data_IF_108344772333
#
_entry.id   IF_108344772333
#
_cell.length_a   1.000
_cell.length_b   1.000
_cell.length_c   1.000
_cell.angle_alpha   90.00
_cell.angle_beta   90.00
_cell.angle_gamma   90.00
#
_symmetry.space_group_name_H-M   'P 1'
#
loop_
_entity.id
_entity.type
_entity.pdbx_description
1 polymer ?
#
# COMPACT_ATOMS: atom_id res chain seq x y z
N UNK A 1 -9.63 13.59 -2.33
CA UNK A 1 -10.26 14.71 -1.26
C UNK A 1 -8.97 15.37 -0.73
N UNK A 2 -8.88 16.35 -1.03
CA UNK A 2 -7.61 17.53 -0.16
C UNK A 2 -8.20 18.37 1.10
N UNK A 3 -7.88 17.63 2.25
CA UNK A 3 -8.52 18.24 3.05
C UNK A 3 -8.33 19.82 3.23
N UNK A 4 -9.19 20.77 3.65
CA UNK A 4 -9.29 22.38 3.42
C UNK A 4 -8.37 22.23 5.25
N UNK A 5 -8.39 21.95 6.04
CA UNK A 5 -7.35 22.25 6.97
C UNK A 5 -6.64 20.88 8.19
N UNK A 6 -5.24 20.88 8.64
CA UNK A 6 -4.95 19.52 8.60
C UNK A 6 -5.60 19.75 10.22
N UNK A 7 -5.18 18.21 10.73
CA UNK A 7 -5.04 18.45 12.46
C UNK A 7 -3.75 18.99 13.31
N UNK A 8 -3.05 18.91 12.58
CA UNK A 8 -1.76 19.72 13.27
C UNK A 8 -1.42 20.64 12.14
N UNK A 9 -1.23 22.18 12.35
CA UNK A 9 -0.60 23.09 12.33
C UNK A 9 0.16 23.84 12.42
N UNK A 10 0.57 24.06 13.94
CA UNK A 10 1.03 24.47 14.87
C UNK A 10 2.07 23.07 15.88
N UNK A 11 3.34 23.65 16.41
CA UNK A 11 3.84 22.30 17.18
C UNK A 11 3.01 21.99 18.58
N UNK A 12 1.55 22.84 19.11
CA UNK A 12 1.08 22.90 20.19
C UNK A 12 0.31 22.21 19.61
N UNK A 13 -0.41 21.37 18.78
CA UNK A 13 -1.52 21.00 18.11
C UNK A 13 -0.97 19.62 18.37
N UNK A 14 0.38 18.61 18.39
CA UNK A 14 0.64 17.37 18.74
C UNK A 14 0.66 16.80 19.94
N UNK A 15 -0.04 18.31 21.40
CA UNK A 15 -0.38 17.32 22.53
C UNK A 15 -1.59 17.01 22.45
N UNK A 16 -3.30 17.76 21.94
CA UNK A 16 -4.28 16.73 21.83
C UNK A 16 -3.67 15.44 20.74
N UNK A 17 -3.54 15.19 20.14
CA UNK A 17 -2.73 14.51 19.02
C UNK A 17 -1.98 13.01 20.10
N UNK A 18 -0.93 13.43 20.74
CA UNK A 18 -0.24 12.54 21.73
C UNK A 18 -1.38 11.99 22.60
N UNK A 19 -2.20 12.73 23.27
CA UNK A 19 -3.07 12.26 24.20
C UNK A 19 -4.01 11.03 23.23
N UNK A 20 -4.62 11.51 22.25
CA UNK A 20 -5.58 10.71 20.98
C UNK A 20 -4.84 9.28 21.30
N UNK A 21 -3.58 9.61 20.69
CA UNK A 21 -2.74 8.18 20.06
C UNK A 21 -2.58 7.07 21.89
N UNK A 22 -2.38 8.07 23.06
CA UNK A 22 -1.88 7.13 23.51
C UNK A 22 -3.15 6.62 24.20
N UNK A 23 -4.58 7.34 24.24
CA UNK A 23 -5.82 6.42 24.76
C UNK A 23 -6.19 5.62 23.87
N UNK A 24 -5.26 5.16 22.65
CA UNK A 24 -5.84 4.21 21.39
C UNK A 24 -5.68 2.72 21.85
N UNK A 25 -7.28 2.25 21.37
CA UNK A 25 -7.23 0.23 21.73
C UNK A 25 -7.74 0.15 20.34
N UNK A 26 -7.22 -0.99 20.00
CA UNK A 26 -7.55 -1.82 18.93
C UNK A 26 -8.04 -3.27 19.68
N UNK A 27 -8.70 -3.89 19.10
CA UNK A 27 -9.68 -5.03 18.88
C UNK A 27 -9.52 -5.38 17.93
N UNK A 28 -9.46 -7.32 18.15
CA UNK A 28 -9.06 -8.17 16.41
C UNK A 28 -10.75 -8.16 16.04
N UNK A 29 -11.43 -8.14 14.64
CA UNK A 29 -12.19 -8.12 13.88
C UNK A 29 -12.68 -9.59 12.88
N UNK A 30 -12.20 -10.54 13.39
CA UNK A 30 -12.18 -11.46 12.31
C UNK A 30 -13.67 -11.89 11.71
N UNK A 31 -14.67 -11.71 12.29
CA UNK A 31 -15.88 -11.30 11.75
C UNK A 31 -15.88 -10.85 10.51
N UNK A 32 -15.26 -9.81 10.40
CA UNK A 32 -15.57 -8.94 9.32
C UNK A 32 -14.99 -9.50 8.16
N UNK A 33 -13.65 -10.05 7.89
CA UNK A 33 -13.09 -10.62 7.17
C UNK A 33 -13.98 -11.49 6.95
N UNK A 34 -14.40 -12.46 7.81
CA UNK A 34 -15.02 -14.24 7.22
C UNK A 34 -16.19 -13.33 6.40
N UNK A 35 -17.19 -12.37 6.55
CA UNK A 35 -18.29 -11.83 6.23
C UNK A 35 -18.18 -11.52 4.87
N UNK A 36 -17.19 -10.89 4.60
CA UNK A 36 -16.50 -10.36 3.47
C UNK A 36 -16.31 -11.61 2.70
N UNK A 37 -15.03 -12.53 2.74
CA UNK A 37 -15.10 -13.53 2.18
C UNK A 37 -16.39 -14.52 1.70
N UNK A 38 -17.37 -14.89 2.64
CA UNK A 38 -18.51 -15.46 2.08
C UNK A 38 -19.19 -15.04 1.28
N UNK A 39 -19.21 -13.18 1.30
CA UNK A 39 -19.78 -12.20 0.34
C UNK A 39 -19.33 -12.59 -1.09
N UNK A 40 -18.29 -12.66 -1.06
CA UNK A 40 -17.41 -12.77 -1.94
C UNK A 40 -16.85 -14.35 -2.91
N UNK A 41 -17.09 -15.19 -1.91
CA UNK A 41 -17.22 -16.39 -2.18
C UNK A 41 -15.95 -16.97 -3.32
N UNK A 42 -16.23 -18.06 -4.39
CA UNK A 42 -15.27 -18.25 -5.20
C UNK A 42 -15.10 -16.96 -6.26
N UNK A 43 -15.30 -15.65 -6.55
CA UNK A 43 -15.62 -14.78 -7.35
C UNK A 43 -14.03 -14.17 -7.18
N UNK A 44 -13.50 -13.98 -5.69
CA UNK A 44 -12.37 -13.27 -5.62
C UNK A 44 -11.66 -13.10 -4.01
N UNK A 45 -11.19 -12.53 -3.64
CA UNK A 45 -10.46 -12.42 -2.02
C UNK A 45 -10.85 -10.94 -1.47
N UNK A 46 -11.31 -11.04 -0.33
CA UNK A 46 -11.43 -9.39 0.02
C UNK A 46 -9.83 -8.91 0.23
N UNK A 47 -10.18 -7.18 -0.07
CA UNK A 47 -8.60 -6.73 0.76
C UNK A 47 -8.73 -6.57 2.34
N UNK A 48 -7.45 -6.73 2.52
CA UNK A 48 -7.50 -6.68 4.25
C UNK A 48 -6.65 -5.60 4.16
N UNK A 49 -7.32 -4.11 5.02
CA UNK A 49 -6.26 -2.65 4.70
C UNK A 49 -5.48 -2.80 5.96
N UNK A 50 -4.65 -2.47 5.87
CA UNK A 50 -3.68 -2.04 7.42
C UNK A 50 -3.25 -0.81 8.02
N UNK A 51 -3.09 -0.55 9.13
CA UNK A 51 -2.31 1.17 9.48
C UNK A 51 -1.43 1.87 8.59
N UNK A 52 -1.04 2.66 8.61
CA UNK A 52 -0.08 3.15 7.80
C UNK A 52 1.58 3.30 8.77
N UNK A 53 2.53 3.09 8.16
CA UNK A 53 3.85 3.33 9.26
C UNK A 53 4.16 4.81 9.68
N UNK A 54 4.08 5.17 10.25
CA UNK A 54 4.94 6.22 11.30
C UNK A 54 4.90 7.57 10.28
N UNK A 55 5.78 7.68 9.66
CA UNK A 55 5.74 9.08 8.61
C UNK A 55 4.82 8.90 8.10
N UNK A 56 4.17 8.33 7.57
CA UNK A 56 3.02 8.40 6.74
C UNK A 56 1.58 7.88 6.92
N UNK A 57 1.40 7.81 8.11
CA UNK A 57 0.25 8.64 9.43
C UNK A 57 0.39 9.92 9.43
N UNK A 58 1.60 10.42 9.90
CA UNK A 58 1.85 11.41 9.87
C UNK A 58 1.28 12.97 8.60
N UNK A 59 1.74 12.59 7.95
CA UNK A 59 1.83 13.53 6.27
C UNK A 59 0.43 13.15 5.92
N UNK A 60 -0.06 12.20 6.04
CA UNK A 60 -1.61 11.66 5.22
C UNK A 60 -2.90 12.01 6.11
N UNK A 61 -2.49 11.64 7.11
CA UNK A 61 -4.08 12.17 8.49
C UNK A 61 -3.69 12.82 8.76
N UNK A 62 -2.51 13.58 9.47
CA UNK A 62 -2.57 14.43 10.58
C UNK A 62 -1.55 16.23 9.82
N UNK A 63 -1.09 16.08 9.54
CA UNK A 63 -0.01 16.85 9.82
C UNK A 63 0.36 17.27 7.89
N UNK A 64 -0.07 18.89 7.61
CA UNK A 64 0.65 19.09 6.30
C UNK A 64 2.00 19.25 5.99
N UNK A 65 2.53 18.11 4.67
CA UNK A 65 4.04 17.56 4.32
C UNK A 65 4.77 18.75 4.72
N UNK A 66 4.15 20.30 4.11
CA UNK A 66 5.25 21.18 4.41
C UNK A 66 5.70 21.64 5.91
N UNK A 67 4.23 21.29 6.48
CA UNK A 67 4.61 21.82 7.98
C UNK A 67 5.83 20.87 8.85
N UNK A 68 4.85 19.52 8.50
CA UNK A 68 5.62 18.30 8.92
C UNK A 68 7.08 18.46 8.67
N UNK A 69 7.44 19.34 7.86
CA UNK A 69 9.32 19.29 7.08
C UNK A 69 9.71 20.48 8.34
N UNK A 70 8.94 20.91 8.38
CA UNK A 70 9.22 22.77 9.74
C UNK A 70 9.09 21.83 10.82
N UNK A 71 8.25 21.06 11.05
CA UNK A 71 8.73 20.67 12.56
C UNK A 71 9.24 19.75 12.96
N UNK A 72 9.82 18.73 11.78
CA UNK A 72 11.03 17.55 12.21
C UNK A 72 12.12 18.81 12.42
N UNK A 73 12.46 19.81 12.08
CA UNK A 73 13.56 20.84 11.66
C UNK A 73 13.71 21.36 13.41
N UNK A 74 12.37 21.88 13.24
CA UNK A 74 12.47 23.19 14.56
C UNK A 74 12.20 22.00 15.84
N UNK A 75 11.83 21.65 15.76
CA UNK A 75 10.88 20.84 17.57
C UNK A 75 11.68 19.73 17.15
N UNK A 76 12.67 18.64 17.10
CA UNK A 76 13.01 17.20 17.27
C UNK A 76 12.96 16.78 18.53
N UNK A 77 12.84 17.30 19.15
CA UNK A 77 12.22 16.80 21.04
C UNK A 77 10.97 15.88 20.63
N UNK A 78 9.91 16.93 20.45
CA UNK A 78 8.72 16.92 20.20
C UNK A 78 8.18 15.69 19.13
N UNK A 79 9.07 16.11 17.82
CA UNK A 79 8.88 15.04 16.93
C UNK A 79 9.54 13.35 16.96
N UNK A 80 10.07 13.61 18.43
CA UNK A 80 10.78 12.05 18.62
C UNK A 80 9.96 11.57 19.70
N UNK A 81 9.18 11.78 20.28
CA UNK A 81 7.74 11.80 21.09
C UNK A 81 6.94 11.31 20.38
N UNK A 82 6.27 12.08 19.35
CA UNK A 82 5.62 12.13 18.54
C UNK A 82 5.97 10.72 17.80
N UNK A 83 6.99 10.53 17.12
CA UNK A 83 7.46 9.20 16.59
C UNK A 83 7.43 8.23 17.88
N UNK A 84 8.42 8.14 18.83
CA UNK A 84 7.57 6.52 19.40
C UNK A 84 6.37 6.28 19.85
N UNK A 85 5.48 7.96 19.99
CA UNK A 85 4.02 7.13 20.50
C UNK A 85 3.01 6.32 18.93
N UNK A 86 3.89 7.06 18.09
CA UNK A 86 3.09 6.40 16.73
C UNK A 86 3.49 5.09 16.56
N UNK A 87 4.93 4.62 16.93
CA UNK A 87 5.69 3.32 16.62
C UNK A 87 5.33 2.41 18.19
N UNK A 88 4.53 2.79 19.02
CA UNK A 88 4.26 2.07 19.97
C UNK A 88 2.82 1.72 19.67
N UNK A 89 2.31 2.68 19.12
CA UNK A 89 0.40 2.07 18.63
C UNK A 89 0.27 1.01 17.04
N UNK A 90 1.37 1.44 16.51
CA UNK A 90 1.78 0.55 15.20
C UNK A 90 2.16 -0.89 15.92
N UNK A 91 2.85 -0.89 17.02
CA UNK A 91 3.21 -2.30 17.70
C UNK A 91 2.06 -3.07 18.75
N UNK A 92 1.49 -2.47 18.60
CA UNK A 92 0.09 -3.12 19.45
C UNK A 92 -1.08 -3.24 18.34
N UNK A 93 -1.60 -2.52 17.17
CA UNK A 93 -2.13 -2.53 16.30
C UNK A 93 -1.69 -3.94 15.37
N UNK A 94 -0.28 -4.39 15.22
CA UNK A 94 -0.06 -5.44 14.68
C UNK A 94 -0.03 -6.52 15.39
N UNK A 95 0.34 -6.79 17.10
CA UNK A 95 -0.34 -7.82 17.64
C UNK A 95 -1.83 -8.31 17.67
N UNK A 96 -2.62 -7.10 17.73
CA UNK A 96 -4.07 -7.45 17.47
C UNK A 96 -4.54 -7.93 15.95
N UNK A 97 -3.52 -7.66 14.68
CA UNK A 97 -3.72 -8.10 13.56
C UNK A 97 -3.46 -9.42 13.44
N UNK A 98 -2.22 -9.85 13.58
CA UNK A 98 -1.48 -10.76 14.37
C UNK A 98 -2.48 -12.36 15.06
N UNK A 99 -3.20 -11.75 15.86
CA UNK A 99 -4.17 -12.41 16.78
C UNK A 99 -5.40 -13.00 16.00
N UNK A 100 -6.10 -11.67 15.09
CA UNK A 100 -6.86 -11.58 14.13
C UNK A 100 -6.87 -12.87 13.08
N UNK A 101 -5.86 -13.15 12.89
CA UNK A 101 -5.33 -13.77 11.50
C UNK A 101 -5.46 -15.61 12.27
N UNK A 102 -5.43 -15.56 13.23
CA UNK A 102 -5.48 -16.88 13.74
C UNK A 102 -6.89 -17.50 13.51
N UNK A 103 -7.87 -16.44 13.66
CA UNK A 103 -9.56 -17.09 13.69
C UNK A 103 -9.77 -16.94 12.31
N UNK A 104 -9.08 -16.25 11.22
CA UNK A 104 -9.49 -15.88 10.36
C UNK A 104 -8.55 -15.84 9.32
N UNK A 105 -8.23 -16.88 7.74
CA UNK A 105 -7.64 -17.42 6.52
C UNK A 105 -7.29 -15.81 5.95
N UNK A 106 -6.60 -14.70 6.45
CA UNK A 106 -6.39 -13.76 5.70
C UNK A 106 -4.83 -13.93 5.09
N UNK A 107 -4.93 -14.33 3.44
CA UNK A 107 -3.90 -14.57 2.73
C UNK A 107 -2.70 -13.32 2.85
N UNK A 108 -3.39 -11.83 3.00
CA UNK A 108 -2.61 -10.40 3.23
C UNK A 108 -2.87 -9.67 3.39
N UNK A 109 -2.39 -8.73 4.24
CA UNK A 109 -2.78 -7.44 4.64
C UNK A 109 -1.95 -6.17 4.67
N UNK A 110 -2.58 -5.29 3.72
CA UNK A 110 -1.94 -4.03 2.95
C UNK A 110 -2.00 -3.03 4.05
N UNK A 111 -0.58 -2.90 4.34
CA UNK A 111 -0.27 -1.20 5.10
C UNK A 111 -0.47 -0.25 4.44
N UNK A 112 -1.33 0.91 4.41
CA UNK A 112 -2.08 1.86 3.15
C UNK A 112 -1.18 3.06 3.57
N UNK A 113 0.19 2.88 3.32
CA UNK A 113 1.18 3.57 3.12
C UNK A 113 1.45 4.59 1.89
N UNK A 114 0.70 4.47 1.28
CA UNK A 114 0.85 5.66 -0.10
C UNK A 114 2.52 6.24 -0.50
N UNK A 115 3.58 4.81 -0.55
CA UNK A 115 5.07 5.77 -0.52
C UNK A 115 5.09 5.81 -2.23
N UNK A 116 5.83 7.32 -1.70
CA UNK A 116 6.33 7.90 -2.99
C UNK A 116 8.01 8.12 -2.46
N UNK A 117 8.69 7.90 -3.52
CA UNK A 117 10.23 8.31 -2.84
C UNK A 117 10.16 9.74 -2.70
N UNK A 118 9.48 10.45 -3.40
CA UNK A 118 9.58 12.38 -3.13
C UNK A 118 9.25 12.64 -1.90
N UNK A 119 8.30 11.95 -1.44
CA UNK A 119 7.59 12.53 0.37
C UNK A 119 8.23 11.97 1.12
N UNK A 120 8.87 10.83 1.05
CA UNK A 120 9.74 10.17 1.96
C UNK A 120 11.24 9.73 2.18
N UNK A 121 11.53 10.21 1.34
CA UNK A 121 13.42 10.05 0.90
C UNK A 121 13.91 8.29 1.24
N UNK A 122 14.79 7.97 1.07
CA UNK A 122 15.38 6.67 0.98
C UNK A 122 15.75 6.59 2.95
N UNK A 123 16.16 7.74 3.21
CA UNK A 123 16.32 7.88 5.24
C UNK A 123 15.46 7.49 5.81
N UNK A 124 13.87 8.23 5.32
CA UNK A 124 13.00 7.57 6.40
C UNK A 124 11.67 6.88 6.14
N UNK A 125 12.29 6.25 4.65
CA UNK A 125 12.05 4.75 4.53
C UNK A 125 12.58 3.88 4.97
N UNK A 126 14.04 3.97 5.15
CA UNK A 126 14.74 2.89 5.88
C UNK A 126 14.64 3.33 7.77
N UNK A 127 14.31 4.02 8.03
CA UNK A 127 14.12 4.75 9.82
C UNK A 127 12.78 3.78 10.10
N UNK A 128 11.79 4.00 9.06
CA UNK A 128 10.45 4.08 9.62
C UNK A 128 9.56 2.96 9.01
N UNK A 129 10.02 2.39 7.87
CA UNK A 129 9.21 1.72 7.31
C UNK A 129 9.71 -0.05 7.54
N UNK A 130 11.15 -0.06 7.09
CA UNK A 130 11.55 -1.33 6.92
C UNK A 130 11.35 -1.85 8.65
N UNK A 131 11.74 -1.40 9.47
CA UNK A 131 11.48 -2.03 10.82
C UNK A 131 10.34 -1.93 11.14
N UNK A 132 9.59 -1.60 10.51
CA UNK A 132 7.82 -1.91 10.87
C UNK A 132 7.38 -3.03 9.96
N UNK A 133 7.97 -2.71 9.20
CA UNK A 133 7.21 -4.28 8.07
C UNK A 133 8.41 -6.01 8.40
N UNK A 134 9.76 -5.57 9.01
CA UNK A 134 10.02 -6.60 9.68
C UNK A 134 9.13 -7.11 10.70
N UNK A 135 8.70 -6.39 11.86
CA UNK A 135 8.21 -6.22 13.33
C UNK A 135 6.96 -7.20 12.65
N UNK A 136 6.31 -6.41 11.72
CA UNK A 136 4.86 -7.21 11.39
C UNK A 136 4.58 -8.71 10.79
N UNK A 137 5.53 -8.88 10.00
CA UNK A 137 6.02 -10.24 9.56
C UNK A 137 6.57 -11.11 10.88
N UNK A 138 7.47 -10.88 11.80
CA UNK A 138 7.59 -11.36 12.72
C UNK A 138 6.85 -11.86 13.67
N UNK A 139 5.88 -10.70 13.82
CA UNK A 139 4.71 -11.24 14.89
C UNK A 139 3.30 -12.35 13.98
N UNK A 140 3.36 -11.75 12.85
CA UNK A 140 2.68 -13.02 11.88
C UNK A 140 3.38 -14.52 12.16
N UNK A 141 4.50 -14.38 11.36
CA UNK A 141 5.34 -15.85 11.63
C UNK A 141 5.39 -16.29 13.21
N UNK A 142 5.34 -15.57 14.27
CA UNK A 142 5.35 -15.79 16.26
C UNK A 142 3.57 -16.49 15.88
N UNK A 143 2.60 -15.85 15.47
CA UNK A 143 1.33 -16.31 15.54
C UNK A 143 1.16 -17.45 14.87
N UNK A 144 2.18 -17.93 13.81
CA UNK A 144 1.68 -19.47 13.19
C UNK A 144 0.69 -19.26 12.16
N UNK A 145 0.72 -18.16 11.63
CA UNK A 145 -0.02 -17.58 10.55
C UNK A 145 0.97 -17.10 9.02
N UNK A 146 0.23 -17.83 7.69
CA UNK A 146 0.91 -17.66 6.90
C UNK A 146 0.33 -16.28 5.88
N UNK A 147 -0.21 -15.08 6.82
CA UNK A 147 -0.39 -14.61 6.07
C UNK A 147 1.00 -13.30 5.55
N UNK A 148 0.36 -13.06 4.27
CA UNK A 148 1.35 -11.62 4.09
C UNK A 148 1.35 -10.68 4.02
N UNK A 149 2.17 -9.83 4.23
CA UNK A 149 2.41 -8.64 4.34
C UNK A 149 2.93 -7.62 2.45
N UNK A 150 1.56 -6.78 2.37
CA UNK A 150 1.78 -5.97 1.70
C UNK A 150 1.75 -4.91 1.73
N UNK A 151 1.93 -4.14 1.40
CA UNK A 151 2.02 -2.22 1.21
C UNK A 151 2.15 -1.80 0.19
N UNK A 152 0.83 -0.15 0.08
CA UNK A 152 0.46 0.12 -0.56
C UNK A 152 2.05 1.09 -1.00
N UNK A 153 1.97 1.29 -2.45
CA UNK A 153 3.02 2.18 -3.38
C UNK A 153 2.76 2.02 -4.67
N UNK A 154 2.30 3.52 -4.42
CA UNK A 154 1.82 4.27 -5.61
C UNK A 154 2.32 4.97 -6.46
N UNK A 155 3.23 5.70 -5.87
CA UNK A 155 4.22 6.78 -6.47
C UNK A 155 5.34 6.18 -7.54
N UNK A 156 6.19 7.28 -7.32
CA UNK A 156 7.48 7.05 -7.52
C UNK A 156 8.71 5.93 -6.87
N UNK A 157 9.35 5.00 -7.01
CA UNK A 157 9.54 4.30 -6.62
C UNK A 157 11.15 4.18 -6.82
N UNK A 158 11.51 4.92 -7.81
CA UNK A 158 12.68 4.04 -8.09
C UNK A 158 14.08 4.64 -7.06
N UNK A 159 14.37 5.55 -6.47
CA UNK A 159 15.49 5.73 -5.41
C UNK A 159 15.07 4.97 -4.52
N UNK A 160 14.33 4.35 -4.28
CA UNK A 160 13.57 3.42 -2.78
C UNK A 160 14.11 1.64 -3.62
N UNK A 161 14.60 1.51 -5.03
CA UNK A 161 14.77 -0.16 -5.06
C UNK A 161 15.11 -0.93 -4.31
N UNK A 162 16.84 -0.35 -3.78
CA UNK A 162 17.28 -1.75 -3.37
C UNK A 162 16.66 -1.99 -1.50
N UNK A 163 16.23 -0.61 -1.28
CA UNK A 163 15.34 -0.40 0.06
C UNK A 163 14.02 -1.46 0.15
N UNK A 164 13.61 -0.99 -1.14
CA UNK A 164 12.71 -2.21 -1.14
C UNK A 164 12.70 -4.06 -1.13
N UNK A 165 13.80 -3.66 -1.95
CA UNK A 165 13.92 -5.41 -2.03
C UNK A 165 14.54 -6.07 -0.79
N UNK A 166 15.39 -4.97 0.24
CA UNK A 166 15.72 -5.64 1.62
C UNK A 166 14.52 -5.71 2.13
N UNK A 167 13.53 -5.18 2.25
CA UNK A 167 12.53 -5.15 3.07
C UNK A 167 11.80 -6.64 3.19
N UNK A 168 10.83 -6.83 4.62
CA UNK A 168 9.96 -7.86 4.57
C UNK A 168 9.11 -8.25 3.62
N UNK A 169 8.22 -7.34 3.15
CA UNK A 169 7.07 -7.10 2.00
C UNK A 169 7.61 -8.46 0.88
N UNK A 170 6.01 -8.78 0.93
CA UNK A 170 6.22 -9.66 0.16
C UNK A 170 5.03 -9.31 -1.12
N UNK A 171 4.84 -8.21 -1.05
CA UNK A 171 3.70 -7.49 -2.02
C UNK A 171 3.70 -5.96 -2.38
N UNK A 172 3.37 -5.58 -3.53
CA UNK A 172 3.17 -4.11 -3.82
C UNK A 172 1.72 -4.03 -3.96
N UNK A 173 0.55 -3.16 -2.99
CA UNK A 173 -0.46 -3.09 -3.27
C UNK A 173 -0.08 -1.44 -4.02
N UNK A 174 -1.61 -1.50 -5.18
CA UNK A 174 -1.35 -0.10 -6.21
C UNK A 174 -0.22 0.13 -6.77
N UNK A 175 0.85 -1.02 -6.75
CA UNK A 175 1.97 -0.45 -7.44
C UNK A 175 1.12 -0.11 -8.75
N UNK A 176 2.07 1.59 -9.20
CA UNK A 176 1.63 2.03 -10.30
C UNK A 176 2.21 2.10 -11.61
N UNK A 177 2.55 2.07 -12.25
CA UNK A 177 3.33 1.49 -13.33
C UNK A 177 3.76 2.76 -14.63
N UNK A 178 4.77 2.86 -15.01
CA UNK A 178 4.65 4.17 -16.35
C UNK A 178 3.41 3.66 -16.94
N UNK A 179 3.13 5.06 -17.65
CA UNK A 179 3.95 6.23 -18.11
C UNK A 179 3.31 6.80 -16.65
N UNK A 180 2.17 6.70 -15.43
CA UNK A 180 2.11 7.63 -14.81
C UNK A 180 3.26 7.17 -13.76
N UNK A 181 4.04 6.81 -13.21
CA UNK A 181 5.29 6.84 -12.61
C UNK A 181 6.41 6.43 -13.21
N UNK A 182 7.84 6.30 -12.49
CA UNK A 182 9.24 5.92 -12.52
C UNK A 182 9.60 4.62 -13.13
N UNK A 183 9.02 3.68 -12.36
CA UNK A 183 9.25 2.45 -12.47
C UNK A 183 8.24 1.34 -13.23
N UNK A 184 8.90 0.56 -14.21
CA UNK A 184 7.90 -0.64 -15.12
C UNK A 184 7.80 -1.78 -14.79
N UNK A 185 6.43 -2.18 -15.29
CA UNK A 185 6.16 -3.46 -14.53
C UNK A 185 8.16 -4.40 -14.74
N UNK A 186 8.41 -4.36 -15.91
CA UNK A 186 9.91 -5.15 -16.08
C UNK A 186 10.66 -4.89 -15.13
N UNK A 187 11.07 -3.34 -14.78
CA UNK A 187 12.01 -3.08 -14.16
C UNK A 187 11.43 -3.35 -12.53
N UNK A 188 10.37 -4.25 -12.17
CA UNK A 188 9.81 -3.77 -10.55
C UNK A 188 10.04 -5.62 -10.49
N UNK A 189 10.05 -6.23 -11.68
CA UNK A 189 10.21 -7.73 -12.00
C UNK A 189 11.88 -8.44 -11.73
N UNK A 190 12.71 -7.07 -12.43
CA UNK A 190 14.16 -7.27 -12.30
C UNK A 190 14.71 -7.17 -10.99
N UNK A 191 14.30 -5.79 -10.29
CA UNK A 191 14.55 -5.77 -9.30
C UNK A 191 14.01 -6.73 -7.81
N UNK A 192 12.76 -7.22 -7.72
CA UNK A 192 12.00 -8.01 -7.46
C UNK A 192 11.53 -8.98 -7.54
N UNK A 193 11.97 -10.13 -7.86
CA UNK A 193 11.17 -11.32 -8.60
C UNK A 193 10.47 -12.05 -8.15
N UNK A 194 10.54 -11.79 -6.90
CA UNK A 194 9.65 -12.58 -5.71
C UNK A 194 8.39 -12.14 -5.28
N UNK A 195 8.31 -11.08 -5.61
CA UNK A 195 7.59 -10.01 -5.11
C UNK A 195 5.96 -9.71 -6.17
N UNK A 196 4.83 -10.05 -5.12
CA UNK A 196 3.70 -9.80 -5.64
C UNK A 196 3.24 -8.27 -6.08
N UNK A 197 2.38 -8.10 -7.55
CA UNK A 197 2.16 -7.16 -7.64
C UNK A 197 1.05 -7.00 -7.96
N UNK A 198 0.09 -6.01 -6.94
CA UNK A 198 -1.51 -5.39 -7.56
C UNK A 198 -0.89 -4.42 -8.58
N UNK A 199 -0.85 -4.30 -9.65
CA UNK A 199 -1.02 -3.33 -10.76
C UNK A 199 -1.87 -2.32 -11.23
N UNK A 200 -1.64 -1.56 -10.01
CA UNK A 200 -2.59 0.09 -10.55
C UNK A 200 -2.22 0.00 -12.18
N UNK A 201 -3.49 -0.19 -12.23
CA UNK A 201 -3.67 0.45 -14.50
C UNK A 201 -3.72 2.02 -14.40
N UNK A 202 -2.72 2.11 -15.05
CA UNK A 202 -1.85 3.89 -15.31
C UNK A 202 -3.53 4.59 -15.78
N UNK A 203 -3.45 5.55 -14.37
CA UNK A 203 -5.10 6.23 -14.48
C UNK A 203 -4.93 6.85 -16.13
N UNK A 204 -4.03 7.58 -16.32
CA UNK A 204 -3.85 8.57 -17.33
C UNK A 204 -4.62 7.68 -18.68
N UNK A 205 -4.01 6.32 -18.78
CA UNK A 205 -4.80 5.85 -20.02
C UNK A 205 -6.20 5.25 -20.31
N UNK A 206 -6.65 5.54 -18.89
CA UNK A 206 -8.66 5.36 -19.28
C UNK A 206 -8.79 6.29 -20.33
N UNK A 207 -8.21 7.59 -20.66
CA UNK A 207 -9.20 8.44 -21.41
C UNK A 207 -8.59 8.04 -22.65
N UNK A 208 -7.66 6.60 -23.08
CA UNK A 208 -7.15 6.39 -24.41
C UNK A 208 -8.66 6.05 -25.18
N UNK A 209 -8.15 5.47 -26.32
CA UNK A 209 -9.35 4.27 -27.17
C UNK A 209 -9.19 3.18 -26.76
N UNK A 210 -10.29 2.47 -26.56
CA UNK A 210 -10.21 1.36 -26.28
C UNK A 210 -9.16 0.08 -26.93
N UNK A 211 -9.03 0.65 -27.80
CA UNK A 211 -7.90 -0.42 -28.86
C UNK A 211 -6.52 -0.29 -27.94
N UNK A 212 -6.18 0.64 -27.37
CA UNK A 212 -4.98 1.18 -26.89
C UNK A 212 -4.67 0.96 -25.25
N UNK A 213 -5.89 1.29 -24.36
CA UNK A 213 -6.56 0.36 -23.20
C UNK A 213 -5.86 -0.99 -23.16
N UNK A 214 -6.83 -1.83 -24.23
CA UNK A 214 -6.29 -3.46 -24.44
C UNK A 214 -5.02 -3.88 -24.61
N UNK A 215 -4.42 -2.31 -25.73
CA UNK A 215 -2.77 -2.87 -25.70
C UNK A 215 -2.07 -2.66 -24.63
N UNK A 216 -2.26 -1.92 -23.89
CA UNK A 216 -1.41 -1.16 -22.82
C UNK A 216 -0.95 -2.47 -21.63
N UNK A 217 -2.86 -3.16 -21.39
CA UNK A 217 -2.97 -4.28 -20.49
C UNK A 217 -1.88 -5.18 -20.89
N UNK A 218 -2.13 -5.64 -22.31
CA UNK A 218 -1.62 -6.63 -22.23
C UNK A 218 -0.02 -6.17 -22.51
N UNK A 219 0.61 -5.64 -22.84
CA UNK A 219 1.94 -5.00 -22.41
C UNK A 219 2.40 -5.30 -20.90
N UNK A 220 1.96 -4.73 -20.32
CA UNK A 220 2.05 -4.94 -18.61
C UNK A 220 2.02 -6.50 -18.35
N UNK A 221 1.10 -6.94 -18.83
CA UNK A 221 1.02 -8.19 -18.50
C UNK A 221 2.16 -9.36 -18.88
N UNK A 222 2.83 -8.80 -20.38
CA UNK A 222 4.32 -9.58 -20.99
C UNK A 222 4.94 -8.83 -20.29
N UNK A 223 5.50 -7.86 -19.70
CA UNK A 223 6.66 -7.47 -19.31
C UNK A 223 6.70 -8.33 -18.11
N UNK A 224 5.45 -8.44 -17.36
CA UNK A 224 5.56 -9.37 -15.80
C UNK A 224 6.36 -11.14 -16.67
N UNK A 225 5.82 -11.49 -17.55
CA UNK A 225 6.01 -12.64 -17.96
C UNK A 225 4.86 -13.62 -17.57
N UNK A 226 4.89 -15.03 -17.09
CA UNK A 226 4.50 -15.95 -17.28
C UNK A 226 4.75 -16.57 -15.63
N UNK A 227 5.22 -15.62 -14.84
CA UNK A 227 5.75 -16.51 -13.33
C UNK A 227 4.19 -15.99 -12.51
N UNK A 228 3.40 -15.61 -12.72
CA UNK A 228 1.96 -15.06 -11.82
C UNK A 228 3.02 -14.30 -11.18
N UNK A 229 1.96 -14.29 -9.92
CA UNK A 229 2.64 -12.98 -8.78
C UNK A 229 2.02 -11.37 -9.19
N UNK A 230 0.95 -11.15 -10.47
CA UNK A 230 0.86 -9.99 -10.54
C UNK A 230 -0.88 -10.57 -11.00
N UNK A 231 -1.41 -9.13 -10.53
CA UNK A 231 -3.01 -8.51 -10.72
C UNK A 231 -2.91 -7.42 -11.26
N UNK A 232 -3.80 -7.04 -11.88
CA UNK A 232 -4.43 -5.71 -12.88
C UNK A 232 -5.21 -5.53 -11.82
N UNK A 233 -5.02 -4.16 -10.81
CA UNK A 233 -6.15 -3.59 -10.29
C UNK A 233 -6.82 -1.73 -11.07
N UNK A 234 -7.60 -1.65 -10.67
CA UNK A 234 -8.45 -0.77 -11.01
C UNK A 234 -8.24 0.34 -9.61
N UNK A 235 -7.40 0.64 -9.03
CA UNK A 235 -8.15 1.75 -7.83
C UNK A 235 -8.34 3.37 -8.23
N UNK A 236 -7.63 3.28 -9.19
CA UNK A 236 -8.30 4.70 -9.43
C UNK A 236 -9.45 5.27 -9.81
N UNK A 237 -10.36 6.55 -10.15
CA UNK A 237 -11.61 6.72 -10.51
C UNK A 237 -11.47 7.07 -11.68
N UNK A 238 -11.30 6.27 -12.93
CA UNK A 238 -11.74 6.63 -14.02
C UNK A 238 -12.77 7.26 -14.42
N UNK A 239 -12.96 8.60 -15.60
CA UNK A 239 -14.26 9.26 -15.62
C UNK A 239 -15.17 8.39 -16.02
N UNK A 240 -16.43 8.92 -15.66
CA UNK A 240 -17.59 8.47 -15.35
C UNK A 240 -18.39 8.16 -16.68
N UNK A 241 -17.96 8.62 -17.71
CA UNK A 241 -17.86 8.14 -19.16
C UNK A 241 -17.06 7.46 -19.90
N UNK A 242 -16.07 6.83 -19.36
CA UNK A 242 -14.88 5.97 -19.92
C UNK A 242 -14.87 4.48 -19.36
N UNK A 243 -15.51 4.54 -18.22
CA UNK A 243 -15.21 3.23 -17.47
C UNK A 243 -15.89 1.95 -17.87
N UNK A 244 -16.76 2.03 -18.35
CA UNK A 244 -17.26 0.76 -19.48
C UNK A 244 -16.48 0.28 -20.45
N UNK A 245 -15.81 1.29 -20.85
CA UNK A 245 -15.24 0.80 -22.28
C UNK A 245 -13.92 0.21 -21.78
N UNK A 246 -12.99 1.03 -20.58
CA UNK A 246 -11.98 0.72 -20.40
C UNK A 246 -11.87 -0.51 -19.97
N UNK A 247 -12.63 -0.60 -18.80
CA UNK A 247 -13.11 -2.06 -18.30
C UNK A 247 -12.80 -2.66 -18.92
N UNK A 248 -14.10 -2.73 -20.11
CA UNK A 248 -14.47 -4.04 -20.60
C UNK A 248 -13.12 -4.24 -21.74
N UNK A 249 -11.91 -3.61 -21.86
CA UNK A 249 -11.20 -3.30 -23.07
C UNK A 249 -10.43 -4.12 -21.50
N UNK A 250 -9.43 -4.03 -20.78
CA UNK A 250 -8.80 -4.38 -19.47
C UNK A 250 -9.39 -6.29 -19.34
N UNK A 251 -10.52 -6.27 -18.74
CA UNK A 251 -10.87 -7.68 -19.15
C UNK A 251 -10.81 -8.57 -20.11
N UNK A 252 -10.64 -8.26 -21.19
CA UNK A 252 -10.96 -8.80 -22.43
C UNK A 252 -8.90 -9.39 -22.45
N UNK A 253 -8.17 -8.33 -22.21
CA UNK A 253 -6.76 -8.32 -22.65
C UNK A 253 -6.79 -9.70 -21.43
N UNK A 254 -6.80 -9.25 -20.55
CA UNK A 254 -6.46 -10.19 -18.78
C UNK A 254 -7.12 -11.71 -19.30
N UNK A 255 -8.36 -12.08 -19.99
CA UNK A 255 -8.69 -13.14 -20.73
C UNK A 255 -7.67 -13.64 -21.47
N UNK A 256 -7.39 -13.01 -22.96
CA UNK A 256 -7.12 -13.43 -24.13
C UNK A 256 -5.64 -13.65 -23.78
N UNK A 257 -4.68 -12.87 -22.23
CA UNK A 257 -3.45 -13.08 -22.11
C UNK A 257 -3.29 -14.84 -21.29
N UNK A 258 -4.68 -14.76 -20.35
CA UNK A 258 -4.59 -16.36 -19.88
C UNK A 258 -4.99 -17.15 -20.79
N UNK A 259 -5.60 -17.34 -22.13
CA UNK A 259 -5.47 -18.11 -22.90
C UNK A 259 -4.51 -18.53 -23.65
N UNK A 260 -3.82 -17.22 -23.70
CA UNK A 260 -2.93 -17.75 -24.75
C UNK A 260 -1.65 -18.78 -23.87
N UNK A 261 -1.92 -18.71 -22.91
CA UNK A 261 -1.00 -19.20 -21.56
C UNK A 261 -1.24 -21.09 -21.42
N UNK A 262 -2.21 -21.19 -21.97
CA UNK A 262 -2.99 -22.31 -21.98
C UNK A 262 -2.85 -23.22 -23.61
#
# INVERSE_FOLDING_TARGET
>A
MVAAKHYVVEPEDYRPLLAYLRDQHFRPNPESYLEADASVGENGLPHTWGIRTVWQALWVEWVDATDLAYHVADEPKLMEEVFATLEANQTKYFKVAAEACKQAPVPYISLGDNITASMIGESYFRRFCLPAYEEFKGLLADAGVATQVFVHMDGDLAPLWSAIAESAVTGLDSFSPQPDNDTSVAQAREQWPEMTLLVNFPSSVHLAPPADVYRIAMELMQQNGRQGRLQIQISENPPRTRWRDSYAAIAQAVRDFGRACC
#
